data_IF_675583311992
#
_entry.id   IF_675583311992
#
_cell.length_a   1.000
_cell.length_b   1.000
_cell.length_c   1.000
_cell.angle_alpha   90.00
_cell.angle_beta   90.00
_cell.angle_gamma   90.00
#
_symmetry.space_group_name_H-M   'P 1'
#
loop_
_entity.id
_entity.type
_entity.pdbx_description
1 polymer ?
#
# COMPACT_ATOMS: atom_id res chain seq x y z
N UNK A 1 12.01 -36.98 7.03
CA UNK A 1 11.24 -36.74 7.99
C UNK A 1 9.74 -36.09 7.30
N UNK A 2 9.05 -36.96 6.82
CA UNK A 2 7.39 -36.28 7.11
C UNK A 2 7.23 -35.25 8.13
N UNK A 3 6.59 -34.13 7.12
CA UNK A 3 5.49 -33.53 8.67
C UNK A 3 4.93 -34.01 8.49
N UNK A 4 3.87 -34.04 10.02
CA UNK A 4 2.57 -34.57 10.41
C UNK A 4 1.85 -33.67 9.47
N UNK A 5 0.39 -34.35 8.99
CA UNK A 5 -0.55 -34.14 8.49
C UNK A 5 -1.22 -33.32 9.09
N UNK A 6 -1.54 -32.28 8.48
CA UNK A 6 -2.39 -30.87 9.66
C UNK A 6 -4.13 -31.63 9.74
N UNK A 7 -4.24 -31.41 10.78
CA UNK A 7 -5.74 -31.85 11.42
C UNK A 7 -7.13 -31.31 10.84
N UNK A 8 -8.00 -31.82 9.91
CA UNK A 8 -8.79 -31.36 9.06
C UNK A 8 -9.79 -29.97 9.85
N UNK A 9 -9.64 -30.17 10.73
CA UNK A 9 -10.62 -29.05 12.12
C UNK A 9 -10.09 -27.87 11.68
N UNK A 10 -8.65 -27.83 11.66
CA UNK A 10 -8.18 -26.04 12.01
C UNK A 10 -7.67 -25.77 10.05
N UNK A 11 -7.74 -26.66 9.49
CA UNK A 11 -7.62 -26.06 7.84
C UNK A 11 -9.66 -25.85 8.00
N UNK A 12 -10.45 -26.13 7.97
CA UNK A 12 -11.62 -25.89 7.86
C UNK A 12 -11.93 -24.82 8.24
N UNK A 13 -11.55 -24.17 9.32
CA UNK A 13 -11.76 -23.06 10.61
C UNK A 13 -10.56 -21.84 9.70
N UNK A 14 -9.57 -22.16 9.09
CA UNK A 14 -8.71 -21.16 8.65
C UNK A 14 -9.73 -20.69 7.08
N UNK A 15 -9.98 -21.72 5.85
CA UNK A 15 -10.82 -21.79 4.77
C UNK A 15 -11.60 -20.75 5.08
N UNK A 16 -12.39 -21.05 6.46
CA UNK A 16 -13.92 -19.88 6.79
C UNK A 16 -13.50 -18.84 7.23
N UNK A 17 -12.34 -18.31 7.70
CA UNK A 17 -11.71 -16.90 7.88
C UNK A 17 -11.18 -16.04 6.61
N UNK A 18 -10.74 -16.71 5.51
CA UNK A 18 -10.18 -16.74 4.35
C UNK A 18 -11.41 -16.00 3.57
N UNK A 19 -12.65 -17.03 3.63
CA UNK A 19 -13.59 -16.76 2.91
C UNK A 19 -14.13 -15.32 3.34
N UNK A 20 -14.48 -15.76 4.75
CA UNK A 20 -14.54 -14.10 5.63
C UNK A 20 -13.81 -12.79 4.58
N UNK A 21 -12.34 -12.96 4.96
CA UNK A 21 -11.51 -12.15 4.86
C UNK A 21 -11.65 -11.51 3.17
N UNK A 22 -11.93 -12.20 1.83
CA UNK A 22 -11.83 -11.85 0.69
C UNK A 22 -13.48 -11.80 0.30
N UNK A 23 -15.11 -12.08 0.61
CA UNK A 23 -15.62 -12.13 0.24
C UNK A 23 -16.81 -11.23 1.68
N UNK A 24 -16.49 -11.05 2.83
CA UNK A 24 -17.50 -10.61 3.70
C UNK A 24 -18.10 -11.01 4.79
N UNK A 25 -18.61 -10.57 5.52
CA UNK A 25 -19.36 -11.37 6.48
C UNK A 25 -20.75 -9.80 6.90
N UNK A 26 -19.79 -9.68 8.42
CA UNK A 26 -20.52 -8.93 9.05
C UNK A 26 -20.18 -7.52 8.62
N UNK A 27 -18.37 -7.83 8.29
CA UNK A 27 -18.08 -6.31 7.57
C UNK A 27 -17.69 -6.82 6.34
N UNK A 28 -17.49 -6.01 5.54
CA UNK A 28 -17.01 -5.92 4.12
C UNK A 28 -15.63 -6.52 3.51
N UNK A 29 -15.69 -7.22 2.67
CA UNK A 29 -14.57 -8.06 2.30
C UNK A 29 -13.78 -7.15 1.23
N UNK A 30 -12.14 -8.17 1.25
CA UNK A 30 -11.97 -7.45 0.24
C UNK A 30 -11.84 -7.32 -1.23
N UNK A 31 -12.41 -8.23 -1.45
CA UNK A 31 -13.31 -8.25 -3.18
C UNK A 31 -13.94 -6.78 -3.47
N UNK A 32 -15.07 -6.47 -2.35
CA UNK A 32 -15.67 -5.33 -2.12
C UNK A 32 -14.82 -3.82 -1.82
N UNK A 33 -14.32 -3.94 -0.75
CA UNK A 33 -13.16 -2.85 -0.35
C UNK A 33 -12.08 -2.10 -1.72
N UNK A 34 -11.37 -3.28 -2.18
CA UNK A 34 -10.43 -2.81 -2.71
C UNK A 34 -10.22 -2.10 -3.95
N UNK A 35 -11.58 -2.45 -5.15
CA UNK A 35 -11.97 -1.46 -5.92
C UNK A 35 -12.33 0.06 -5.33
N UNK A 36 -12.78 0.49 -4.16
CA UNK A 36 -13.17 1.20 -3.67
C UNK A 36 -12.34 2.32 -2.99
N UNK A 37 -11.30 1.32 -2.49
CA UNK A 37 -10.03 2.35 -2.29
C UNK A 37 -9.43 2.47 -3.41
N UNK A 38 -9.60 2.24 -4.29
CA UNK A 38 -8.61 2.71 -5.56
C UNK A 38 -9.40 4.08 -5.70
N UNK A 39 -10.65 4.55 -5.12
CA UNK A 39 -11.56 5.75 -6.04
C UNK A 39 -10.99 7.01 -4.80
N UNK A 40 -10.87 6.39 -3.81
CA UNK A 40 -10.79 6.77 -2.41
C UNK A 40 -9.44 7.18 -1.08
N UNK A 41 -8.41 6.05 -1.81
CA UNK A 41 -7.27 5.86 -0.85
C UNK A 41 -6.61 7.13 -0.66
N UNK A 42 -6.00 6.85 0.56
CA UNK A 42 -5.53 8.19 0.79
C UNK A 42 -4.27 8.57 0.25
N UNK A 43 -3.70 9.76 -0.17
CA UNK A 43 -2.73 10.81 -0.15
C UNK A 43 -2.16 11.86 0.54
N UNK A 44 -0.51 11.44 0.77
CA UNK A 44 -0.22 12.52 1.60
C UNK A 44 0.83 13.89 0.49
N UNK A 45 0.31 15.01 1.03
CA UNK A 45 1.03 15.89 -0.08
C UNK A 45 2.45 16.20 1.13
N UNK A 46 4.00 15.61 0.22
CA UNK A 46 5.30 15.75 0.73
C UNK A 46 6.12 16.56 -0.33
N UNK A 47 6.66 17.17 0.92
CA UNK A 47 7.30 18.41 -0.15
C UNK A 47 8.70 17.35 -0.40
N UNK A 48 9.22 17.24 -2.04
CA UNK A 48 10.42 16.85 -2.34
C UNK A 48 11.38 17.62 -2.81
N UNK A 49 12.22 17.36 -2.55
CA UNK A 49 13.47 18.41 -2.64
C UNK A 49 14.91 18.00 -3.61
N UNK A 50 14.77 18.80 -4.88
CA UNK A 50 16.16 17.99 -5.25
C UNK A 50 16.98 19.11 -6.04
N UNK A 51 18.09 18.92 -6.15
CA UNK A 51 18.88 20.32 -7.19
C UNK A 51 18.04 19.16 -8.38
N UNK A 52 18.21 20.51 -9.41
CA UNK A 52 17.49 20.04 -11.14
C UNK A 52 18.66 21.30 -11.69
N UNK A 53 18.44 21.13 -13.15
CA UNK A 53 19.76 21.90 -14.28
C UNK A 53 18.06 22.64 -13.87
N UNK A 54 19.20 24.36 -14.04
CA UNK A 54 18.38 25.37 -14.08
C UNK A 54 16.88 25.65 -15.54
N UNK A 55 17.25 25.58 -16.38
CA UNK A 55 16.48 25.22 -17.31
C UNK A 55 15.31 24.31 -17.79
N UNK A 56 15.47 22.80 -16.38
CA UNK A 56 14.19 22.31 -15.96
C UNK A 56 13.63 22.87 -14.84
N UNK A 57 13.86 23.47 -14.35
CA UNK A 57 13.46 23.70 -12.55
C UNK A 57 11.94 25.04 -13.37
N UNK A 58 11.14 24.00 -12.95
CA UNK A 58 10.13 24.98 -13.35
C UNK A 58 9.01 25.91 -12.66
N UNK A 59 9.16 25.78 -11.41
CA UNK A 59 8.70 26.42 -10.45
C UNK A 59 9.24 26.49 -8.53
N UNK A 60 10.60 26.82 -8.92
CA UNK A 60 11.58 27.17 -7.58
C UNK A 60 10.87 28.17 -7.11
N UNK A 61 10.42 28.01 -5.56
CA UNK A 61 10.31 28.93 -4.58
C UNK A 61 11.69 30.09 -4.50
N UNK A 62 10.98 31.16 -3.91
CA UNK A 62 11.61 32.48 -3.86
C UNK A 62 13.27 31.99 -2.78
N UNK A 63 12.50 31.20 -1.51
CA UNK A 63 13.69 31.15 -0.70
C UNK A 63 14.74 29.83 -1.45
N UNK A 64 14.46 28.83 -2.37
CA UNK A 64 14.73 28.42 -2.91
C UNK A 64 15.92 28.74 -3.86
N UNK A 65 15.19 29.51 -5.02
CA UNK A 65 16.26 30.61 -5.71
C UNK A 65 17.57 30.93 -4.90
N UNK A 66 17.29 31.54 -3.74
CA UNK A 66 18.17 32.35 -3.12
C UNK A 66 19.26 31.77 -2.73
N UNK A 67 19.06 30.41 -2.30
CA UNK A 67 19.65 29.24 -2.13
C UNK A 67 20.87 28.82 -3.32
N UNK A 68 20.14 28.75 -4.12
CA UNK A 68 20.64 27.83 -5.81
C UNK A 68 21.80 29.16 -6.13
N UNK A 69 21.30 30.75 -5.77
CA UNK A 69 22.64 31.44 -6.06
C UNK A 69 23.72 31.74 -5.34
N UNK A 70 23.22 31.77 -3.89
CA UNK A 70 24.12 31.56 -2.97
C UNK A 70 25.21 30.09 -2.84
N UNK A 71 24.94 29.35 -3.52
CA UNK A 71 25.71 28.30 -3.64
C UNK A 71 26.98 28.72 -4.35
N UNK A 72 28.25 28.29 -4.27
CA UNK A 72 29.45 28.92 -4.96
C UNK A 72 29.60 27.48 -6.41
N UNK A 73 30.43 28.46 -7.19
CA UNK A 73 30.16 27.71 -8.40
C UNK A 73 28.96 27.14 -9.32
N UNK A 74 28.09 27.58 -8.40
CA UNK A 74 26.88 27.40 -9.20
C UNK A 74 26.12 28.48 -10.18
N UNK A 75 26.49 28.94 -10.86
CA UNK A 75 26.35 30.13 -12.43
C UNK A 75 27.48 29.77 -12.98
N UNK A 76 26.74 30.23 -14.66
CA UNK A 76 27.61 29.40 -15.58
C UNK A 76 28.44 30.47 -15.83
N UNK A 77 29.42 31.14 -17.04
CA UNK A 77 30.25 32.15 -17.80
C UNK A 77 28.67 33.73 -17.55
N UNK A 78 27.66 33.42 -17.99
CA UNK A 78 26.94 34.23 -18.72
C UNK A 78 25.61 34.37 -17.65
N UNK A 79 25.92 33.99 -16.37
CA UNK A 79 25.24 34.19 -14.94
C UNK A 79 24.22 33.91 -14.87
N UNK A 80 23.63 32.71 -16.12
CA UNK A 80 22.70 31.39 -15.33
C UNK A 80 23.09 30.22 -14.33
N UNK A 81 21.93 30.24 -13.54
CA UNK A 81 22.33 28.92 -12.77
C UNK A 81 22.20 27.76 -13.30
N UNK A 82 23.20 27.42 -12.87
CA UNK A 82 23.73 25.88 -13.52
C UNK A 82 22.64 24.73 -13.03
N UNK A 83 22.26 24.99 -11.51
CA UNK A 83 21.47 24.00 -10.61
C UNK A 83 20.59 24.86 -10.01
N UNK A 84 19.46 24.38 -9.71
CA UNK A 84 18.43 24.99 -8.76
C UNK A 84 17.70 24.23 -7.85
N UNK A 85 17.56 24.24 -6.59
CA UNK A 85 17.15 23.82 -5.72
C UNK A 85 15.81 23.94 -5.74
N UNK A 86 15.29 22.71 -6.50
CA UNK A 86 13.40 22.67 -6.87
C UNK A 86 12.80 22.01 -5.56
N UNK A 87 11.98 22.49 -4.95
CA UNK A 87 10.87 21.98 -4.04
C UNK A 87 9.57 21.99 -4.42
N UNK A 88 9.71 20.85 -4.59
CA UNK A 88 7.85 20.74 -4.86
C UNK A 88 7.07 19.48 -4.25
N UNK A 89 5.68 19.88 -3.66
CA UNK A 89 4.72 19.59 -3.08
C UNK A 89 4.16 18.22 -4.31
N UNK A 90 4.30 16.76 -4.03
CA UNK A 90 4.30 16.07 -4.55
C UNK A 90 2.99 14.96 -3.98
N UNK A 91 1.71 14.58 -4.14
CA UNK A 91 1.21 13.97 -3.79
C UNK A 91 1.76 12.37 -3.86
N UNK A 92 1.48 11.58 -2.61
CA UNK A 92 2.31 10.25 -2.79
C UNK A 92 1.32 9.20 -1.99
N UNK A 93 1.16 8.38 -2.91
CA UNK A 93 0.44 7.20 -2.15
C UNK A 93 0.81 6.56 -1.39
N UNK A 94 1.93 6.44 -1.31
CA UNK A 94 2.75 5.55 -0.52
C UNK A 94 3.07 5.99 1.00
N UNK A 95 1.61 5.75 1.76
CA UNK A 95 1.54 6.51 2.94
C UNK A 95 1.60 5.16 4.08
N UNK A 96 1.04 4.85 5.31
CA UNK A 96 1.37 4.01 6.49
C UNK A 96 0.01 3.21 5.96
N UNK A 97 -1.11 4.09 6.10
CA UNK A 97 -2.49 3.11 5.85
C UNK A 97 -2.32 2.55 4.19
N UNK A 98 -1.61 2.98 3.31
CA UNK A 98 -2.16 2.07 2.03
C UNK A 98 -0.85 0.41 2.47
N UNK A 99 0.38 1.18 2.86
CA UNK A 99 1.12 0.08 2.76
C UNK A 99 0.38 -1.09 4.00
N UNK A 100 -0.31 -1.47 4.86
CA UNK A 100 -1.26 -1.69 5.57
C UNK A 100 -1.98 -2.52 4.86
N UNK A 101 -2.71 -1.94 4.09
CA UNK A 101 -3.70 -2.68 2.92
C UNK A 101 -3.25 -3.35 2.32
N UNK A 102 -1.88 -3.10 1.65
CA UNK A 102 -1.05 -4.13 0.72
C UNK A 102 -0.62 -5.01 1.23
N UNK A 103 -0.05 -4.73 2.84
CA UNK A 103 0.94 -6.18 3.73
C UNK A 103 -0.49 -7.30 3.78
N UNK A 104 -2.03 -7.04 4.37
CA UNK A 104 -3.19 -7.74 4.55
C UNK A 104 -3.69 -8.01 3.26
N UNK A 105 -3.58 -7.80 2.20
CA UNK A 105 -3.88 -8.28 0.96
C UNK A 105 -2.54 -9.76 0.67
N UNK A 106 -1.43 -9.56 1.00
CA UNK A 106 -0.33 -10.16 1.16
C UNK A 106 -0.50 -11.38 1.65
N UNK A 107 -0.73 -11.13 2.80
CA UNK A 107 -0.75 -12.52 4.32
C UNK A 107 -2.29 -12.94 3.47
N UNK A 108 -3.18 -12.54 3.19
CA UNK A 108 -4.15 -13.31 2.64
C UNK A 108 -4.47 -14.19 1.56
N UNK A 109 -3.55 -13.84 0.42
CA UNK A 109 -2.93 -14.28 -0.85
C UNK A 109 -2.09 -15.54 -0.58
N UNK A 110 -0.83 -14.85 0.16
CA UNK A 110 -0.28 -16.27 1.04
C UNK A 110 -0.67 -17.32 1.19
N UNK A 111 -1.89 -17.44 1.91
CA UNK A 111 -2.22 -17.63 2.95
C UNK A 111 -3.57 -18.85 2.11
N UNK A 112 -4.13 -18.27 0.88
CA UNK A 112 -4.76 -19.01 0.10
C UNK A 112 -3.99 -19.65 -0.96
N UNK A 113 -2.82 -19.26 -1.25
CA UNK A 113 -2.08 -20.32 -2.27
C UNK A 113 -1.63 -21.37 -1.70
N UNK A 114 -1.09 -21.34 -0.09
CA UNK A 114 -0.57 -22.49 0.57
C UNK A 114 -1.72 -23.76 0.69
N UNK A 115 -3.14 -23.22 0.71
CA UNK A 115 -3.95 -24.15 0.53
C UNK A 115 -4.63 -24.41 -0.52
N UNK A 116 -4.85 -23.73 -2.08
CA UNK A 116 -4.85 -24.18 -2.95
C UNK A 116 -3.42 -24.93 -3.83
N UNK A 117 -2.46 -24.69 -3.41
CA UNK A 117 -1.23 -26.18 -3.57
C UNK A 117 -1.69 -26.96 -2.70
N UNK A 118 -2.23 -27.27 -1.61
CA UNK A 118 -2.78 -28.71 -0.89
C UNK A 118 -4.20 -29.04 -1.87
N UNK A 119 -4.58 -28.25 -2.85
CA UNK A 119 -5.85 -29.10 -3.56
C UNK A 119 -7.02 -28.35 -3.63
N UNK A 120 -6.98 -27.66 -2.52
CA UNK A 120 -8.21 -26.95 -2.17
C UNK A 120 -9.01 -25.93 -3.25
N UNK A 121 -10.20 -26.25 -3.94
CA UNK A 121 -10.53 -25.86 -5.24
C UNK A 121 -11.22 -24.47 -4.82
N UNK A 122 -11.72 -24.44 -3.03
CA UNK A 122 -12.16 -23.10 -2.70
C UNK A 122 -10.99 -21.86 -2.77
N UNK A 123 -10.03 -22.12 -2.26
CA UNK A 123 -8.81 -21.57 -1.82
C UNK A 123 -8.66 -20.93 -3.49
N UNK A 124 -8.67 -22.01 -4.55
CA UNK A 124 -8.69 -21.46 -5.89
C UNK A 124 -9.70 -19.97 -6.23
N UNK A 125 -10.65 -20.55 -5.99
CA UNK A 125 -11.89 -19.74 -6.37
C UNK A 125 -11.71 -18.21 -5.42
N UNK A 126 -11.39 -18.72 -4.15
CA UNK A 126 -10.92 -16.91 -3.46
C UNK A 126 -9.92 -15.97 -3.74
N UNK A 127 -8.93 -17.03 -3.91
CA UNK A 127 -7.52 -16.61 -4.83
C UNK A 127 -7.53 -15.63 -5.78
N UNK A 128 -8.64 -16.48 -7.05
CA UNK A 128 -8.86 -15.54 -8.00
C UNK A 128 -9.82 -14.64 -8.12
N UNK A 129 -10.52 -14.62 -7.16
CA UNK A 129 -11.49 -13.40 -6.68
C UNK A 129 -10.94 -11.96 -6.34
N UNK A 130 -10.08 -12.31 -5.50
CA UNK A 130 -9.22 -11.28 -4.19
C UNK A 130 -7.74 -11.06 -5.31
N UNK A 131 -7.87 -11.84 -6.65
CA UNK A 131 -6.15 -10.72 -7.79
C UNK A 131 -7.40 -10.18 -8.72
N UNK A 132 -8.69 -10.41 -8.88
CA UNK A 132 -9.18 -10.17 -9.69
C UNK A 132 -9.75 -8.34 -8.61
N UNK A 133 -9.95 -8.33 -7.57
CA UNK A 133 -9.75 -7.39 -6.96
C UNK A 133 -8.76 -6.31 -6.54
N UNK A 134 -7.45 -7.05 -6.52
CA UNK A 134 -6.02 -6.31 -6.73
C UNK A 134 -5.85 -5.95 -8.18
N UNK A 135 -5.99 -6.18 -9.07
CA UNK A 135 -6.38 -5.61 -10.33
C UNK A 135 -7.03 -4.70 -10.54
N UNK A 136 -7.95 -4.59 -10.06
CA UNK A 136 -8.70 -3.21 -9.79
C UNK A 136 -8.38 -1.99 -9.19
N UNK A 137 -7.23 -2.36 -8.10
CA UNK A 137 -7.14 -1.65 -6.88
C UNK A 137 -5.06 -0.95 -7.57
N UNK A 138 -5.08 -0.53 -8.63
CA UNK A 138 -3.57 -0.36 -8.78
C UNK A 138 -2.42 0.20 -8.67
N UNK A 139 -3.62 1.35 -7.47
CA UNK A 139 -2.89 1.81 -6.41
C UNK A 139 -1.73 1.33 -5.34
N UNK A 140 -2.07 -0.05 -5.35
CA UNK A 140 -1.38 -0.87 -4.13
C UNK A 140 0.11 -1.24 -4.96
N UNK A 141 0.59 -1.20 -6.26
CA UNK A 141 1.41 -1.38 -6.95
C UNK A 141 2.03 -0.13 -7.01
N UNK A 142 2.26 1.03 -6.50
CA UNK A 142 3.24 2.09 -6.44
C UNK A 142 3.43 2.20 -4.71
N UNK A 143 2.60 1.61 -3.99
CA UNK A 143 2.82 1.61 -2.48
C UNK A 143 3.97 0.63 -2.13
N UNK A 144 4.93 1.06 -0.68
CA UNK A 144 6.14 0.19 -0.56
C UNK A 144 5.34 -0.99 0.44
N UNK A 145 6.43 -1.48 0.70
CA UNK A 145 6.34 -3.06 1.82
C UNK A 145 5.89 -2.41 3.36
N UNK A 146 5.48 -3.14 4.33
CA UNK A 146 5.36 -2.57 5.98
C UNK A 146 6.37 -3.22 6.41
N UNK A 147 7.47 -1.79 7.27
CA UNK A 147 8.47 -2.62 7.59
C UNK A 147 8.44 -3.45 8.88
N UNK A 148 7.09 -3.55 9.37
CA UNK A 148 6.48 -4.27 10.47
C UNK A 148 4.83 -4.57 10.67
N UNK A 149 4.67 -6.12 11.55
CA UNK A 149 3.20 -6.32 11.54
C UNK A 149 2.57 -5.19 12.07
N UNK A 150 1.11 -4.81 11.32
CA UNK A 150 0.35 -4.29 11.91
C UNK A 150 -0.77 -4.04 13.13
N UNK A 151 0.06 -3.42 14.52
CA UNK A 151 -0.44 -4.37 15.39
C UNK A 151 -1.85 -3.08 16.28
N UNK A 152 -1.41 -1.76 15.83
CA UNK A 152 -2.38 -0.43 16.41
C UNK A 152 -2.55 -0.07 15.09
N UNK A 153 -4.00 0.29 15.29
CA UNK A 153 -4.82 1.27 14.30
C UNK A 153 -4.19 2.61 14.17
N UNK A 154 -4.43 3.31 12.97
CA UNK A 154 -4.20 4.99 13.30
C UNK A 154 -4.92 5.52 13.48
N UNK A 155 -5.74 6.74 13.33
CA UNK A 155 -7.23 7.47 13.20
C UNK A 155 -7.39 7.25 11.89
N UNK A 156 -7.02 6.63 10.86
CA UNK A 156 -7.59 6.53 9.63
C UNK A 156 -8.20 5.22 9.56
N UNK A 157 -7.37 4.49 9.85
CA UNK A 157 -7.19 2.93 10.13
C UNK A 157 -8.55 2.41 10.87
N UNK A 158 -8.82 3.14 12.16
CA UNK A 158 -10.22 2.93 12.62
C UNK A 158 -11.45 3.81 12.35
N UNK A 159 -10.86 5.17 12.07
CA UNK A 159 -12.41 5.77 11.61
C UNK A 159 -12.84 5.92 9.94
N UNK A 160 -11.75 5.56 9.11
CA UNK A 160 -12.42 5.55 7.77
C UNK A 160 -13.18 3.71 7.62
N UNK A 161 -14.28 3.90 7.10
CA UNK A 161 -14.93 2.76 7.24
C UNK A 161 -13.99 1.41 5.69
N UNK A 162 -13.60 1.65 5.08
CA UNK A 162 -12.84 1.08 4.30
C UNK A 162 -11.49 0.19 4.73
N UNK A 163 -10.63 1.40 5.25
CA UNK A 163 -9.23 1.05 6.17
C UNK A 163 -9.71 -0.07 7.19
N UNK A 164 -11.55 0.73 7.88
CA UNK A 164 -11.29 -0.09 9.40
C UNK A 164 -11.37 -1.39 8.80
N UNK A 165 -12.25 -1.47 8.11
CA UNK A 165 -12.51 -2.74 7.33
C UNK A 165 -11.03 -4.07 7.33
N UNK A 166 -10.35 -3.50 6.18
CA UNK A 166 -9.11 -4.31 6.20
C UNK A 166 -8.54 -4.42 7.58
N UNK A 167 -8.45 -3.50 8.17
CA UNK A 167 -7.23 -3.75 9.72
C UNK A 167 -8.47 -4.85 10.91
N UNK A 168 -9.89 -5.00 10.52
CA UNK A 168 -10.42 -5.81 11.18
C UNK A 168 -10.45 -7.20 10.77
N UNK A 169 -10.57 -7.31 9.24
CA UNK A 169 -9.63 -8.54 8.25
C UNK A 169 -8.37 -8.72 8.86
N UNK A 170 -7.37 -7.96 8.92
CA UNK A 170 -5.98 -8.56 9.32
C UNK A 170 -6.30 -9.23 11.13
N UNK A 171 -6.80 -8.01 11.71
CA UNK A 171 -7.41 -8.54 12.94
C UNK A 171 -7.85 -10.64 13.21
N UNK A 172 -8.81 -10.31 12.61
CA UNK A 172 -9.59 -11.91 12.11
C UNK A 172 -8.40 -12.86 11.76
N UNK A 173 -7.85 -12.65 10.73
CA UNK A 173 -6.85 -14.01 10.58
C UNK A 173 -5.23 -13.88 11.89
N UNK A 174 -4.92 -13.01 12.30
CA UNK A 174 -3.88 -13.13 13.71
C UNK A 174 -4.09 -13.70 14.51
N UNK A 175 -5.44 -14.10 14.54
CA UNK A 175 -5.45 -14.77 15.73
C UNK A 175 -5.90 -16.51 15.23
#
# INVERSE_FOLDING_TARGET
>A
MGSPPSEPGVEAGELERLRTAVRGGVEPGLAWVLPRLQRAHRKDLIRRERWTMGDLARHPEPRELIRSVRRPGNMDENGRLIRVFDARRVLVEDVHENRVVRYVVQAVRGRLVALAVQGDHEAVTLLRELDAAVTNAPFLRTVGDLDARPTVPTATLSGDPLYRSVFRTWLALDR
#
